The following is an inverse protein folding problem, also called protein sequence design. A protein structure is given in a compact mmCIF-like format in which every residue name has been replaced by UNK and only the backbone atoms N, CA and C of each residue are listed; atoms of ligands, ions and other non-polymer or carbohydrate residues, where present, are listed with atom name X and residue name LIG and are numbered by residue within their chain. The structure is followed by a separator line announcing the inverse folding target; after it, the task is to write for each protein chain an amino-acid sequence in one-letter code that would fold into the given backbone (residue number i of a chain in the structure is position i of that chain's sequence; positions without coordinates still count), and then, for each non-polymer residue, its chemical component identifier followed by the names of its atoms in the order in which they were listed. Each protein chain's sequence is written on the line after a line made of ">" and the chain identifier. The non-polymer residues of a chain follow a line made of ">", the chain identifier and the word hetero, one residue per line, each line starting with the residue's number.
data_IF_431464956673
#
_entry.id   IF_431464956673
#
_cell.length_a   1.000
_cell.length_b   1.000
_cell.length_c   1.000
_cell.angle_alpha   90.00
_cell.angle_beta   90.00
_cell.angle_gamma   90.00
#
_symmetry.space_group_name_H-M   'P 1'
#
loop_
_entity.id
_entity.type
_entity.pdbx_description
1 polymer ?
#
# COMPACT_ATOMS: atom_id res chain seq x y z
N UNK A 1 4.31 23.04 28.74
CA UNK A 1 4.61 22.01 28.38
C UNK A 1 4.48 21.99 26.82
N UNK A 2 5.38 21.65 26.04
CA UNK A 2 5.18 21.77 24.29
C UNK A 2 4.97 19.98 24.43
N UNK A 3 3.69 19.43 23.46
CA UNK A 3 4.13 18.35 23.36
C UNK A 3 4.10 18.56 21.45
N UNK A 4 5.56 17.65 21.56
CA UNK A 4 5.95 17.31 20.96
C UNK A 4 5.14 15.87 20.13
N UNK A 5 4.88 16.07 19.26
CA UNK A 5 4.11 15.31 18.33
C UNK A 5 5.62 14.58 17.01
N UNK A 6 5.89 13.34 17.39
CA UNK A 6 6.81 12.77 16.45
C UNK A 6 5.40 12.06 15.47
N UNK A 7 5.37 12.48 14.79
CA UNK A 7 4.76 11.90 13.63
C UNK A 7 5.37 11.22 12.34
N UNK A 8 4.66 10.30 12.23
CA UNK A 8 4.91 9.32 11.06
C UNK A 8 5.00 10.26 9.99
N UNK A 9 6.10 10.47 9.51
CA UNK A 9 6.34 11.39 8.07
C UNK A 9 5.94 10.15 6.90
N UNK A 10 6.17 8.42 6.46
CA UNK A 10 6.59 8.20 5.49
C UNK A 10 5.95 6.57 5.80
N UNK A 11 6.02 5.94 4.84
CA UNK A 11 5.44 4.25 5.13
C UNK A 11 5.25 3.87 3.74
N UNK A 12 6.12 3.20 3.19
CA UNK A 12 5.87 1.76 2.23
C UNK A 12 4.92 0.43 2.92
N UNK A 13 4.58 0.31 1.61
CA UNK A 13 3.73 -0.92 2.01
C UNK A 13 3.86 -1.93 0.95
N UNK A 14 3.89 -3.19 0.88
CA UNK A 14 3.91 -3.97 -0.64
C UNK A 14 2.88 -5.06 -0.04
N UNK A 15 2.05 -5.15 -1.34
CA UNK A 15 0.84 -5.67 -1.48
C UNK A 15 0.94 -6.86 -2.75
N UNK A 16 0.27 -7.82 -2.54
CA UNK A 16 -0.10 -8.48 -3.90
C UNK A 16 -1.10 -9.48 -3.63
N UNK A 17 -1.65 -9.61 -4.90
CA UNK A 17 -2.88 -10.75 -5.33
C UNK A 17 -2.79 -11.98 -6.48
N UNK A 18 -3.83 -12.93 -6.58
CA UNK A 18 -3.68 -13.40 -7.46
C UNK A 18 -4.99 -12.73 -8.25
N UNK A 19 -5.98 -11.77 -7.89
CA UNK A 19 -6.91 -11.08 -8.41
C UNK A 19 -6.57 -9.90 -8.50
N UNK A 20 -6.44 -9.04 -9.49
CA UNK A 20 -6.63 -7.19 -9.46
C UNK A 20 -7.69 -6.15 -8.88
N UNK A 21 -8.37 -7.03 -8.92
CA UNK A 21 -9.68 -6.16 -8.04
C UNK A 21 -9.73 -6.95 -6.60
N UNK A 22 -8.87 -7.59 -5.66
CA UNK A 22 -8.53 -7.87 -5.29
C UNK A 22 -7.18 -7.18 -4.36
N UNK A 23 -5.89 -6.99 -5.38
CA UNK A 23 -5.47 -6.03 -5.00
C UNK A 23 -5.60 -4.62 -4.75
N UNK A 24 -6.65 -3.97 -6.00
CA UNK A 24 -7.26 -3.10 -5.26
C UNK A 24 -7.94 -2.46 -4.21
N UNK A 25 -8.81 -3.76 -4.05
CA UNK A 25 -9.63 -3.71 -2.46
C UNK A 25 -8.14 -4.10 -1.15
N UNK A 26 -7.29 -4.53 -1.50
CA UNK A 26 -6.10 -4.58 -0.59
C UNK A 26 -5.72 -3.17 -0.38
N UNK A 27 -5.69 -2.76 -1.35
CA UNK A 27 -5.03 -1.09 -1.12
C UNK A 27 -5.78 0.00 -0.38
N UNK A 28 -7.20 -0.20 -1.07
CA UNK A 28 -8.16 0.93 -0.48
C UNK A 28 -8.27 0.31 1.17
N UNK A 29 -8.20 -0.28 1.48
CA UNK A 29 -8.43 -0.78 3.05
C UNK A 29 -6.72 -0.10 3.60
N UNK A 30 -5.81 -0.73 2.94
CA UNK A 30 -4.68 0.19 3.64
C UNK A 30 -4.82 2.32 3.64
N UNK A 31 -5.38 2.68 2.42
CA UNK A 31 -5.70 3.63 2.67
C UNK A 31 -6.15 4.03 3.70
N UNK A 32 -7.40 3.47 3.98
CA UNK A 32 -8.08 4.01 4.94
C UNK A 32 -7.69 3.56 6.60
N UNK A 33 -6.59 2.93 7.21
CA UNK A 33 -5.75 2.75 7.70
C UNK A 33 -4.74 3.94 8.00
N UNK A 34 -4.20 3.96 6.51
CA UNK A 34 -3.26 5.13 6.52
C UNK A 34 -3.77 6.58 7.12
N UNK A 35 -5.03 6.56 6.69
CA UNK A 35 -5.92 8.20 6.59
C UNK A 35 -5.50 8.64 8.48
N UNK A 36 -5.89 7.80 9.40
CA UNK A 36 -6.17 7.65 10.87
C UNK A 36 -4.37 8.06 11.14
N UNK A 37 -3.39 7.56 10.13
CA UNK A 37 -2.11 8.02 10.59
C UNK A 37 -1.80 9.36 10.00
N UNK A 38 -2.57 10.54 9.58
CA UNK A 38 -2.37 11.32 8.71
C UNK A 38 -1.35 11.43 6.95
N UNK A 39 -1.61 10.12 6.98
CA UNK A 39 -0.96 9.72 5.68
C UNK A 39 -1.77 9.72 5.02
N UNK A 40 -1.59 10.14 3.18
CA UNK A 40 -1.94 10.06 1.96
C UNK A 40 -0.82 9.07 0.84
N UNK A 41 -2.01 8.74 -0.05
CA UNK A 41 -0.78 7.94 -1.45
C UNK A 41 -0.14 9.69 -2.32
N UNK A 42 1.25 8.76 -1.69
CA UNK A 42 2.04 9.44 -2.56
C UNK A 42 2.48 8.93 -4.06
N UNK A 43 2.87 7.73 -4.16
CA UNK A 43 2.96 7.11 -5.37
C UNK A 43 2.53 5.39 -5.06
N UNK A 44 1.72 4.82 -6.07
CA UNK A 44 1.21 3.16 -6.45
C UNK A 44 2.58 2.76 -7.66
N UNK A 45 3.02 2.12 -7.29
CA UNK A 45 3.70 0.97 -8.34
C UNK A 45 3.38 -0.59 -8.31
N UNK A 46 2.54 -0.70 -9.81
CA UNK A 46 2.40 -1.87 -9.84
C UNK A 46 3.46 -2.91 -10.71
N UNK A 47 3.67 -4.39 -10.31
CA UNK A 47 4.14 -5.03 -11.47
C UNK A 47 2.92 -6.35 -10.82
N UNK A 48 3.11 -7.28 -12.24
CA UNK A 48 2.88 -8.21 -13.01
C UNK A 48 3.41 -9.24 -12.72
N UNK A 49 3.94 -10.52 -12.28
CA UNK A 49 4.49 -11.87 -12.08
C UNK A 49 3.90 -13.11 -12.57
N UNK A 50 4.37 -13.61 -13.86
CA UNK A 50 3.44 -14.98 -13.93
C UNK A 50 4.57 -16.16 -12.66
N UNK A 51 3.24 -16.55 -11.96
CA UNK A 51 3.84 -17.50 -10.72
C UNK A 51 3.72 -18.97 -11.53
N UNK A 52 4.87 -19.81 -11.99
CA UNK A 52 4.48 -21.41 -12.61
C UNK A 52 4.27 -22.43 -11.94
N UNK A 53 4.03 -22.09 -10.77
CA UNK A 53 3.80 -22.83 -9.35
C UNK A 53 2.56 -22.99 -9.24
N UNK A 54 1.44 -21.98 -9.48
CA UNK A 54 0.19 -21.81 -9.08
C UNK A 54 -0.23 -21.72 -10.59
N UNK A 55 0.42 -21.31 -11.80
CA UNK A 55 0.05 -21.08 -13.29
C UNK A 55 -0.86 -19.77 -12.82
N UNK A 56 -0.90 -18.71 -12.71
CA UNK A 56 -1.50 -17.46 -12.53
C UNK A 56 -0.57 -16.36 -12.11
N UNK A 57 -0.77 -15.46 -12.86
CA UNK A 57 -0.78 -14.18 -12.58
C UNK A 57 -0.68 -13.28 -11.34
N UNK A 58 0.78 -13.20 -10.86
CA UNK A 58 0.44 -12.48 -9.48
C UNK A 58 0.99 -10.58 -9.65
N UNK A 59 -0.62 -10.12 -9.42
CA UNK A 59 -0.38 -8.98 -9.36
C UNK A 59 0.39 -8.89 -8.27
N UNK A 60 1.49 -7.57 -7.77
CA UNK A 60 2.09 -6.84 -6.67
C UNK A 60 1.65 -5.70 -6.65
N UNK A 61 1.98 -4.43 -5.69
CA UNK A 61 2.23 -3.16 -5.16
C UNK A 61 2.57 -2.71 -4.16
N UNK A 62 3.56 -1.70 -4.85
CA UNK A 62 4.33 -1.03 -3.89
C UNK A 62 4.17 0.93 -3.29
N UNK A 63 2.71 0.78 -2.14
CA UNK A 63 2.69 2.26 -1.66
C UNK A 63 3.27 2.83 -0.67
N UNK A 64 3.22 3.62 -1.41
CA UNK A 64 4.43 4.80 -0.39
C UNK A 64 2.78 5.69 -0.10
N UNK A 65 3.03 5.58 0.92
CA UNK A 65 1.98 6.68 2.00
C UNK A 65 3.08 7.72 2.93
N UNK A 66 2.63 9.17 2.74
CA UNK A 66 3.28 10.33 3.22
C UNK A 66 2.22 10.97 3.68
N UNK A 67 2.64 12.15 4.56
CA UNK A 67 2.40 13.11 5.12
C UNK A 67 2.07 14.15 4.00
N UNK A 68 2.33 14.93 2.70
CA UNK A 68 2.48 15.22 1.66
C UNK A 68 2.89 14.48 0.57
#
# INVERSE_FOLDING_TARGET
>A
MEISLDIMKDKVECLQAYDFQELERAIDERINVNKALLLRVKQVQHQVTFDPVRNKMLYSAVVHFAVE
#
